data_IF_405587451731
#
_entry.id   IF_405587451731
#
_cell.length_a   1.000
_cell.length_b   1.000
_cell.length_c   1.000
_cell.angle_alpha   90.00
_cell.angle_beta   90.00
_cell.angle_gamma   90.00
#
_symmetry.space_group_name_H-M   'P 1'
#
loop_
_entity.id
_entity.type
_entity.pdbx_description
1 polymer ?
#
# COMPACT_ATOMS: atom_id res chain seq x y z
N UNK A 1 7.09 2.57 2.85
CA UNK A 1 8.20 1.96 3.93
C UNK A 1 7.85 0.75 4.41
N UNK A 2 6.74 0.06 4.73
CA UNK A 2 6.44 -1.24 5.85
C UNK A 2 6.50 -2.07 4.15
N UNK A 3 6.38 -1.80 2.91
CA UNK A 3 6.33 -2.51 2.14
C UNK A 3 7.41 -2.64 1.27
N UNK A 4 8.64 -1.94 1.72
CA UNK A 4 10.45 -2.67 1.26
C UNK A 4 10.44 -3.50 2.63
N UNK A 5 10.11 -3.19 3.69
CA UNK A 5 10.95 -4.33 4.39
C UNK A 5 9.96 -5.36 4.19
N UNK A 6 8.74 -5.46 4.12
CA UNK A 6 7.70 -6.84 3.99
C UNK A 6 8.66 -7.87 2.88
N UNK A 7 8.50 -6.83 1.67
CA UNK A 7 9.57 -7.55 0.68
C UNK A 7 11.20 -8.03 0.86
N UNK A 8 11.76 -7.24 1.42
CA UNK A 8 13.25 -8.05 2.05
C UNK A 8 12.91 -8.93 3.06
N UNK A 9 12.01 -9.28 4.02
CA UNK A 9 11.35 -10.33 4.68
C UNK A 9 11.21 -11.40 4.13
N UNK A 10 10.67 -10.99 3.00
CA UNK A 10 9.82 -12.39 1.74
C UNK A 10 11.19 -12.94 1.28
N UNK A 11 11.95 -12.11 0.89
CA UNK A 11 13.48 -12.56 0.47
C UNK A 11 14.31 -12.95 1.47
N UNK A 12 14.10 -13.44 2.08
CA UNK A 12 14.99 -13.95 3.39
C UNK A 12 14.21 -15.33 3.60
N UNK A 13 13.13 -15.06 3.70
CA UNK A 13 12.47 -16.98 3.07
C UNK A 13 12.23 -17.41 2.13
N UNK A 14 13.11 -16.60 1.23
CA UNK A 14 12.81 -17.27 -0.05
C UNK A 14 14.41 -18.15 -0.25
N UNK A 15 15.29 -17.34 0.42
CA UNK A 15 16.48 -17.83 0.74
C UNK A 15 16.75 -18.78 1.22
N UNK A 16 15.87 -18.80 2.22
CA UNK A 16 16.08 -20.22 2.96
C UNK A 16 15.35 -21.45 2.44
N UNK A 17 13.92 -20.72 1.96
CA UNK A 17 13.61 -22.20 1.29
C UNK A 17 14.16 -22.59 0.52
N UNK A 18 15.28 -22.23 -0.53
CA UNK A 18 16.25 -22.75 -1.19
C UNK A 18 16.91 -23.78 -0.29
N UNK A 19 17.28 -23.73 0.94
CA UNK A 19 18.33 -24.40 1.82
C UNK A 19 17.33 -25.07 2.63
N UNK A 20 16.49 -24.94 2.81
CA UNK A 20 15.20 -26.00 3.62
C UNK A 20 15.98 -27.39 3.81
N UNK A 21 16.16 -28.10 3.11
CA UNK A 21 17.11 -29.68 3.43
C UNK A 21 18.12 -29.70 4.21
N UNK A 22 19.06 -28.45 3.98
CA UNK A 22 20.49 -28.52 5.13
C UNK A 22 19.78 -28.14 6.24
N UNK A 23 19.19 -26.87 6.50
CA UNK A 23 18.82 -26.35 7.68
C UNK A 23 18.01 -27.04 8.89
N UNK A 24 17.54 -28.00 8.07
CA UNK A 24 16.31 -28.80 9.31
C UNK A 24 15.59 -28.53 9.72
N UNK A 25 14.99 -29.27 11.24
CA UNK A 25 14.13 -28.84 12.14
C UNK A 25 14.12 -27.40 12.89
N UNK A 26 15.69 -26.78 12.84
CA UNK A 26 15.94 -25.36 13.42
C UNK A 26 15.72 -24.59 12.68
N UNK A 27 15.72 -24.49 11.64
CA UNK A 27 15.35 -23.64 10.47
C UNK A 27 14.47 -23.61 9.95
N UNK A 28 13.49 -24.72 10.47
CA UNK A 28 12.06 -24.34 10.03
C UNK A 28 11.45 -23.56 11.45
N UNK A 29 11.90 -24.08 12.47
CA UNK A 29 11.44 -23.09 13.99
C UNK A 29 11.88 -21.79 13.35
N UNK A 30 12.79 -21.82 13.10
CA UNK A 30 13.34 -20.30 12.98
C UNK A 30 12.82 -19.48 11.84
N UNK A 31 11.83 -20.04 10.64
CA UNK A 31 11.20 -19.72 9.41
C UNK A 31 9.50 -19.44 9.96
N UNK A 32 8.99 -20.46 11.02
CA UNK A 32 7.78 -20.34 11.52
C UNK A 32 8.28 -19.21 12.28
N UNK A 33 8.73 -18.64 13.32
CA UNK A 33 8.79 -17.77 14.30
C UNK A 33 8.84 -16.18 13.01
N UNK A 34 9.58 -16.28 12.10
CA UNK A 34 9.65 -14.85 11.06
C UNK A 34 8.43 -15.02 10.33
N UNK A 35 8.12 -15.76 10.11
CA UNK A 35 6.92 -15.65 9.52
C UNK A 35 5.44 -14.93 10.62
N UNK A 36 5.56 -15.70 11.63
CA UNK A 36 4.35 -15.20 12.40
C UNK A 36 4.79 -13.64 12.91
N UNK A 37 6.03 -13.16 13.04
CA UNK A 37 6.55 -11.98 13.11
C UNK A 37 5.79 -10.77 11.75
N UNK A 38 6.45 -11.51 10.78
CA UNK A 38 5.32 -10.90 9.55
C UNK A 38 3.95 -11.22 9.23
N UNK A 39 3.28 -12.01 9.63
CA UNK A 39 1.91 -11.73 10.15
C UNK A 39 1.29 -10.88 11.24
N UNK A 40 2.25 -10.40 12.31
CA UNK A 40 1.78 -9.89 13.05
C UNK A 40 1.97 -8.35 12.95
N UNK A 41 2.86 -8.09 11.92
CA UNK A 41 2.92 -6.83 11.38
C UNK A 41 2.47 -6.70 10.26
N UNK A 42 2.03 -7.50 9.20
CA UNK A 42 0.82 -7.26 8.63
C UNK A 42 -0.31 -6.80 8.91
N UNK A 43 -0.85 -7.52 9.59
CA UNK A 43 -2.40 -7.72 10.93
C UNK A 43 -1.90 -6.30 11.57
N UNK A 44 -1.08 -6.01 12.21
CA UNK A 44 -0.70 -4.46 12.60
C UNK A 44 -0.92 -3.51 11.63
N UNK A 45 -0.49 -3.63 10.22
CA UNK A 45 -0.88 -2.74 9.18
C UNK A 45 -2.05 -2.40 9.09
N UNK A 46 -2.96 -3.50 8.59
CA UNK A 46 -4.36 -3.54 8.14
C UNK A 46 -5.38 -3.32 9.71
N UNK A 47 -4.41 -3.42 11.04
CA UNK A 47 -5.48 -2.44 12.11
C UNK A 47 -5.80 -1.04 11.57
N UNK A 48 -4.40 -0.25 11.32
CA UNK A 48 -4.17 0.92 10.99
C UNK A 48 -4.92 1.72 9.95
N UNK A 49 -5.15 0.92 8.53
CA UNK A 49 -6.04 1.26 7.68
C UNK A 49 -4.75 2.08 6.61
N UNK A 50 -3.85 1.58 6.53
CA UNK A 50 -2.77 1.39 5.78
C UNK A 50 -2.92 0.90 4.55
N UNK A 51 -3.39 -0.21 4.23
CA UNK A 51 -4.29 -0.97 3.22
C UNK A 51 -5.99 0.14 2.52
N UNK A 52 -6.16 1.36 2.91
CA UNK A 52 -6.90 1.89 2.49
C UNK A 52 -6.63 2.65 1.11
N UNK A 53 -6.70 2.26 0.23
CA UNK A 53 -6.41 2.84 -0.90
C UNK A 53 -7.92 3.32 -1.81
N UNK A 54 -8.14 4.90 -0.94
CA UNK A 54 -9.49 5.28 -1.56
C UNK A 54 -8.51 6.20 -3.02
N UNK A 55 -8.84 6.15 -3.86
CA UNK A 55 -8.40 7.44 -4.93
C UNK A 55 -9.52 8.37 -4.89
N UNK A 56 -9.29 9.18 -3.65
CA UNK A 56 -10.12 10.52 -4.12
C UNK A 56 -9.99 11.13 -5.65
N UNK A 57 -10.89 10.60 -6.59
CA UNK A 57 -11.14 10.53 -7.37
C UNK A 57 -11.24 12.88 -7.81
N UNK A 58 -10.23 13.20 -7.95
CA UNK A 58 -10.23 14.51 -8.34
C UNK A 58 -11.08 14.98 -9.43
N UNK A 59 -12.34 15.45 -8.67
CA UNK A 59 -13.68 15.64 -9.78
C UNK A 59 -13.22 16.85 -10.41
N UNK A 60 -12.56 17.33 -11.20
CA UNK A 60 -12.17 18.12 -12.38
C UNK A 60 -13.17 19.05 -12.16
N UNK A 61 -13.05 20.41 -11.54
CA UNK A 61 -13.96 21.54 -11.37
C UNK A 61 -13.71 22.31 -12.87
N UNK A 62 -14.21 21.85 -13.79
CA UNK A 62 -14.46 22.56 -14.57
C UNK A 62 -15.64 23.27 -14.74
N UNK A 63 -15.37 24.53 -13.74
CA UNK A 63 -16.00 25.67 -13.99
C UNK A 63 -16.49 26.00 -15.39
N UNK A 64 -17.46 26.03 -15.46
CA UNK A 64 -18.41 26.83 -16.21
C UNK A 64 -18.17 28.02 -16.92
N UNK A 65 -16.72 28.67 -17.32
CA UNK A 65 -16.91 29.99 -17.63
C UNK A 65 -18.23 30.66 -17.62
N UNK A 66 -18.30 32.03 -17.02
CA UNK A 66 -19.50 33.00 -16.92
C UNK A 66 -18.97 33.73 -18.21
N UNK A 67 -19.91 32.91 -19.44
CA UNK A 67 -19.60 33.67 -20.37
C UNK A 67 -20.92 34.34 -20.94
N UNK A 68 -21.65 34.84 -20.02
CA UNK A 68 -23.22 35.85 -20.12
C UNK A 68 -23.15 36.92 -19.38
N UNK A 69 -22.22 37.80 -19.02
CA UNK A 69 -22.74 39.29 -18.50
C UNK A 69 -22.44 40.20 -18.67
N UNK A 70 -21.75 40.28 -19.97
CA UNK A 70 -20.95 41.43 -20.72
C UNK A 70 -21.59 42.06 -22.47
N UNK A 71 -22.82 41.58 -22.81
CA UNK A 71 -23.53 41.93 -23.79
C UNK A 71 -24.64 42.76 -23.97
N UNK A 72 -25.11 42.62 -22.81
CA UNK A 72 -26.40 43.78 -22.59
C UNK A 72 -26.84 44.66 -21.74
N UNK A 73 -25.62 45.67 -21.46
CA UNK A 73 -26.02 46.75 -20.90
C UNK A 73 -25.40 48.13 -22.02
N UNK A 74 -26.17 48.46 -23.15
CA UNK A 74 -27.01 49.05 -24.02
C UNK A 74 -27.82 50.24 -24.08
N UNK A 75 -28.08 50.88 -22.40
CA UNK A 75 -29.27 51.92 -22.73
C UNK A 75 -29.60 52.78 -24.05
N UNK A 76 -30.15 52.80 -25.00
CA UNK A 76 -30.87 53.76 -25.24
C UNK A 76 -30.25 55.51 -24.99
#
# INVERSE_FOLDING_TARGET
>A
MFFVIFDVEALYLYAWSVAIRETGWIGFIEAAIFILVLLAGLVYLVRIGALDWTPSRSRGQSKPGKITKAANSHPQ
#
